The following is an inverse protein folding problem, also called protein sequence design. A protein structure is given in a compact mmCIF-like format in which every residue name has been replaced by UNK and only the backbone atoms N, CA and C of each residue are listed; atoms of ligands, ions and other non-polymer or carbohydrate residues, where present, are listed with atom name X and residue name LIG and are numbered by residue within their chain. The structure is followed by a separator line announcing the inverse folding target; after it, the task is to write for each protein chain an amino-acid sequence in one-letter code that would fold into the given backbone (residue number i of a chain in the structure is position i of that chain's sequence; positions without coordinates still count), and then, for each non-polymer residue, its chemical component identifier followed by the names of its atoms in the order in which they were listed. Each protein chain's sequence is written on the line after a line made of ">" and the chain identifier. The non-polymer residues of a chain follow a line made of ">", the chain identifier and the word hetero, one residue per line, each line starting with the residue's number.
data_IF_412548086324
#
_entry.id   IF_412548086324
#
_cell.length_a   1.000
_cell.length_b   1.000
_cell.length_c   1.000
_cell.angle_alpha   90.00
_cell.angle_beta   90.00
_cell.angle_gamma   90.00
#
_symmetry.space_group_name_H-M   'P 1'
#
loop_
_entity.id
_entity.type
_entity.pdbx_description
1 polymer ?
#
# COMPACT_ATOMS: atom_id res chain seq x y z
N UNK A 1 19.67 -33.23 -18.43
CA UNK A 1 17.91 -33.40 -17.56
C UNK A 1 17.17 -34.29 -18.24
N UNK A 2 17.27 -34.82 -19.68
CA UNK A 2 16.47 -35.16 -20.22
C UNK A 2 16.72 -36.62 -20.62
N UNK A 3 17.81 -36.82 -20.78
CA UNK A 3 18.65 -38.05 -21.04
C UNK A 3 18.42 -39.22 -19.68
N UNK A 4 19.20 -38.08 -18.94
CA UNK A 4 18.65 -38.69 -17.31
C UNK A 4 17.51 -38.78 -16.34
N UNK A 5 16.30 -38.77 -17.07
CA UNK A 5 15.10 -38.05 -16.58
C UNK A 5 14.69 -39.01 -15.25
N UNK A 6 14.86 -40.43 -16.06
CA UNK A 6 14.32 -41.64 -14.75
C UNK A 6 15.00 -41.70 -13.47
N UNK A 7 16.22 -40.73 -13.23
CA UNK A 7 17.05 -40.58 -12.57
C UNK A 7 16.60 -39.15 -11.30
N UNK A 8 15.93 -38.20 -11.33
CA UNK A 8 15.50 -37.40 -11.60
C UNK A 8 13.82 -37.10 -11.24
N UNK A 9 13.09 -38.12 -11.48
CA UNK A 9 11.97 -38.23 -12.11
C UNK A 9 11.30 -38.22 -10.39
N UNK A 10 11.62 -38.88 -9.08
CA UNK A 10 11.38 -38.78 -7.39
C UNK A 10 11.97 -37.35 -7.33
N UNK A 11 13.21 -36.49 -6.90
CA UNK A 11 13.21 -35.50 -7.04
C UNK A 11 12.34 -34.26 -7.16
N UNK A 12 12.08 -34.70 -8.94
CA UNK A 12 10.81 -33.72 -9.46
C UNK A 12 9.74 -33.97 -8.57
N UNK A 13 8.83 -35.21 -8.79
CA UNK A 13 7.72 -35.16 -8.31
C UNK A 13 7.75 -34.48 -6.21
N UNK A 14 8.87 -34.96 -5.69
CA UNK A 14 8.77 -34.05 -4.01
C UNK A 14 8.57 -32.67 -4.37
N UNK A 15 9.28 -31.82 -5.04
CA UNK A 15 9.16 -30.74 -5.58
C UNK A 15 8.17 -29.78 -5.77
N UNK A 16 7.55 -30.56 -6.64
CA UNK A 16 6.28 -30.49 -7.76
C UNK A 16 5.19 -29.86 -6.15
N UNK A 17 5.22 -31.04 -5.38
CA UNK A 17 4.16 -31.45 -4.23
C UNK A 17 4.73 -30.21 -3.58
N UNK A 18 5.82 -29.65 -2.70
CA UNK A 18 6.30 -28.90 -1.81
C UNK A 18 6.02 -27.62 -2.37
N UNK A 19 5.95 -27.32 -3.73
CA UNK A 19 5.77 -25.90 -4.24
C UNK A 19 4.23 -25.99 -4.10
N UNK A 20 3.54 -27.12 -4.61
CA UNK A 20 1.86 -26.38 -4.72
C UNK A 20 1.49 -26.76 -2.94
N UNK A 21 2.20 -27.32 -1.81
CA UNK A 21 1.43 -27.08 -0.56
C UNK A 21 2.32 -25.94 0.03
N UNK A 22 3.46 -25.02 -0.45
CA UNK A 22 4.10 -23.67 -0.27
C UNK A 22 2.79 -22.49 -0.84
N UNK A 23 2.09 -22.64 -2.02
CA UNK A 23 1.50 -21.55 -2.95
C UNK A 23 0.51 -21.75 -1.89
N UNK A 24 -0.15 -22.84 -1.60
CA UNK A 24 -1.56 -23.01 -1.00
C UNK A 24 -1.09 -21.88 0.82
N UNK A 25 -0.15 -22.40 1.33
CA UNK A 25 0.34 -21.58 2.10
C UNK A 25 0.20 -20.10 1.77
N UNK A 26 0.91 -19.58 0.93
CA UNK A 26 0.84 -18.16 0.59
C UNK A 26 -0.59 -17.52 0.10
N UNK A 27 -1.33 -18.62 -0.20
CA UNK A 27 -3.05 -17.76 0.01
C UNK A 27 -2.99 -17.34 1.06
N UNK A 28 -3.08 -18.09 2.29
CA UNK A 28 -3.67 -17.87 3.64
C UNK A 28 -2.95 -16.11 4.01
N UNK A 29 -1.72 -16.17 3.28
CA UNK A 29 -0.23 -14.80 4.00
C UNK A 29 -1.03 -13.66 3.04
N UNK A 30 -1.70 -13.98 1.82
CA UNK A 30 -2.24 -12.79 0.95
C UNK A 30 -3.49 -12.49 1.42
N UNK A 31 -4.63 -13.68 2.16
CA UNK A 31 -6.01 -13.48 2.71
C UNK A 31 -5.84 -12.40 3.91
N UNK A 32 -4.79 -12.88 4.94
CA UNK A 32 -4.05 -11.71 5.70
C UNK A 32 -3.85 -10.16 5.32
N UNK A 33 -2.96 -10.42 4.31
CA UNK A 33 -2.72 -9.24 3.87
C UNK A 33 -3.78 -7.69 3.30
N UNK A 34 -4.62 -8.85 2.93
CA UNK A 34 -6.12 -8.04 2.12
C UNK A 34 -6.66 -7.48 3.47
N UNK A 35 -6.51 -8.39 4.66
CA UNK A 35 -7.66 -8.06 5.72
C UNK A 35 -7.02 -7.01 6.38
N UNK A 36 -5.49 -7.45 6.73
CA UNK A 36 -4.70 -5.97 7.33
C UNK A 36 -5.41 -4.69 6.33
N UNK A 37 -5.20 -4.57 5.23
CA UNK A 37 -5.63 -2.96 4.26
C UNK A 37 -7.15 -2.63 4.66
N UNK A 38 -7.79 -3.93 4.32
CA UNK A 38 -9.35 -3.26 4.75
C UNK A 38 -10.04 -3.09 5.87
N UNK A 39 -9.02 -3.69 7.25
CA UNK A 39 -9.49 -3.65 8.12
C UNK A 39 -8.39 -2.10 9.03
N UNK A 40 -7.94 -1.61 8.60
CA UNK A 40 -6.90 -0.38 9.21
C UNK A 40 -6.79 0.66 8.52
N UNK A 41 -7.31 0.40 6.98
CA UNK A 41 -7.39 1.86 6.48
C UNK A 41 -9.13 2.07 6.29
N UNK A 42 -8.91 3.41 7.38
CA UNK A 42 -10.75 4.13 7.51
C UNK A 42 -10.57 4.91 6.35
N UNK A 43 -12.39 5.16 5.78
CA UNK A 43 -12.59 5.84 4.98
C UNK A 43 -11.77 7.15 4.45
N UNK A 44 -11.45 8.08 5.01
CA UNK A 44 -10.97 8.59 5.84
C UNK A 44 -9.41 8.89 4.98
N UNK A 45 -8.67 7.81 5.67
CA UNK A 45 -7.11 7.81 5.35
C UNK A 45 -6.90 7.68 3.85
N UNK A 46 -7.97 5.90 3.55
CA UNK A 46 -8.10 6.29 1.32
C UNK A 46 -8.31 6.96 0.44
N UNK A 47 -9.22 8.22 1.35
CA UNK A 47 -9.77 9.84 0.69
C UNK A 47 -8.48 10.25 0.45
N UNK A 48 -7.81 10.05 1.25
CA UNK A 48 -6.16 11.16 1.47
C UNK A 48 -5.14 10.76 0.41
N UNK A 49 -5.22 9.43 0.81
CA UNK A 49 -4.39 8.51 -0.01
C UNK A 49 -4.14 8.48 -1.67
N UNK A 50 -6.05 8.67 -2.27
CA UNK A 50 -6.33 9.52 -3.40
C UNK A 50 -6.26 10.30 -3.73
N UNK A 51 -6.08 11.32 -2.66
CA UNK A 51 -6.14 12.90 -3.10
C UNK A 51 -4.45 13.33 -3.56
N UNK A 52 -3.42 12.91 -2.94
CA UNK A 52 -1.87 12.51 -3.22
C UNK A 52 -1.63 12.03 -4.06
N UNK A 53 -1.69 10.69 -4.22
CA UNK A 53 -1.65 9.24 -4.96
C UNK A 53 -2.12 8.89 -6.30
N UNK A 54 -3.15 10.08 -6.47
CA UNK A 54 -4.55 9.48 -7.27
C UNK A 54 -5.35 8.75 -7.46
N UNK A 55 -6.81 8.90 -7.73
CA UNK A 55 -7.52 8.15 -7.33
C UNK A 55 -7.76 6.59 -7.69
N UNK A 56 -8.04 5.57 -6.62
CA UNK A 56 -8.05 4.18 -7.03
C UNK A 56 -6.72 3.68 -6.87
N UNK A 57 -5.47 4.28 -6.12
CA UNK A 57 -4.74 3.97 -5.28
C UNK A 57 -4.75 2.48 -4.38
N UNK A 58 -5.85 2.23 -3.73
CA UNK A 58 -5.88 1.62 -2.61
C UNK A 58 -6.67 0.20 -3.40
N UNK A 59 -7.31 0.58 -4.00
CA UNK A 59 -8.23 -0.31 -5.39
C UNK A 59 -7.31 -1.43 -6.11
N UNK A 60 -6.09 -0.48 -6.85
CA UNK A 60 -5.19 -1.22 -7.48
C UNK A 60 -4.54 -2.29 -6.30
N UNK A 61 -4.04 -1.87 -5.33
CA UNK A 61 -3.14 -2.80 -4.36
C UNK A 61 -3.91 -3.55 -4.22
N UNK A 62 -5.51 -3.84 -4.09
CA UNK A 62 -6.45 -5.05 -3.71
C UNK A 62 -6.56 -5.84 -4.99
N UNK A 63 -6.56 -5.33 -6.08
CA UNK A 63 -6.96 -5.97 -7.77
C UNK A 63 -5.97 -6.51 -7.85
N UNK A 64 -4.02 -6.27 -7.00
CA UNK A 64 -3.37 -6.46 -7.23
C UNK A 64 -2.70 -8.17 -6.49
N UNK A 65 -3.66 -7.93 -4.99
CA UNK A 65 -3.83 -9.35 -4.26
C UNK A 65 -4.42 -10.38 -5.02
N UNK A 66 -6.01 -10.13 -5.61
CA UNK A 66 -6.78 -10.76 -6.08
C UNK A 66 -5.93 -10.98 -7.36
N UNK A 67 -5.02 -10.64 -8.14
CA UNK A 67 -4.36 -11.50 -9.54
C UNK A 67 -3.04 -12.17 -9.30
N UNK A 68 -2.84 -11.98 -7.58
CA UNK A 68 -1.68 -12.46 -7.05
C UNK A 68 -2.14 -14.06 -7.08
N UNK A 69 -3.44 -13.97 -5.80
CA UNK A 69 -4.20 -15.58 -5.67
C UNK A 69 -4.41 -15.95 -6.88
N UNK A 70 -5.45 -15.40 -8.01
CA UNK A 70 -5.13 -16.15 -9.12
C UNK A 70 -3.85 -16.92 -9.55
N UNK A 71 -3.13 -16.52 -9.71
CA UNK A 71 -1.62 -16.97 -10.14
C UNK A 71 -1.40 -17.78 -9.59
N UNK A 72 -1.14 -17.74 -8.20
CA UNK A 72 -0.85 -19.10 -7.80
C UNK A 72 -1.97 -19.85 -7.66
N UNK A 73 -3.54 -19.76 -7.57
CA UNK A 73 -4.30 -20.70 -7.90
C UNK A 73 -3.97 -22.01 -8.93
N UNK A 74 -3.88 -20.88 -10.08
CA UNK A 74 -2.86 -21.54 -11.49
C UNK A 74 -1.93 -22.25 -11.34
N UNK A 75 -1.01 -21.81 -10.47
CA UNK A 75 0.39 -22.45 -10.03
C UNK A 75 0.24 -24.10 -9.47
N UNK A 76 -0.79 -23.66 -8.28
CA UNK A 76 -1.54 -24.42 -7.59
C UNK A 76 -1.23 -26.19 -8.71
N UNK A 77 -2.73 -25.26 -9.36
CA UNK A 77 -2.84 -26.14 -9.99
C UNK A 77 -2.22 -27.33 -11.04
N UNK A 78 -1.09 -26.45 -11.52
CA UNK A 78 -0.27 -26.51 -12.67
C UNK A 78 0.62 -27.79 -11.97
N UNK A 79 0.65 -26.89 -10.91
CA UNK A 79 2.36 -28.08 -9.74
C UNK A 79 2.16 -29.57 -9.21
N UNK A 80 -0.04 -29.69 -9.04
CA UNK A 80 -0.40 -30.75 -9.26
C UNK A 80 -0.44 -31.47 -10.27
N UNK A 81 -0.95 -31.22 -11.52
CA UNK A 81 -1.08 -31.84 -12.22
C UNK A 81 0.39 -32.42 -12.93
N UNK A 82 1.49 -31.53 -12.65
CA UNK A 82 2.79 -31.92 -12.93
C UNK A 82 3.25 -32.72 -12.08
N UNK A 83 2.96 -33.09 -10.66
CA UNK A 83 3.20 -34.64 -10.06
C UNK A 83 2.24 -35.50 -10.03
N UNK A 84 1.55 -35.60 -10.90
CA UNK A 84 0.86 -36.79 -11.10
C UNK A 84 0.69 -37.21 -12.80
N UNK A 85 1.51 -36.13 -13.45
CA UNK A 85 1.91 -36.39 -15.04
C UNK A 85 3.75 -37.40 -14.75
N UNK A 86 4.82 -36.67 -13.85
CA UNK A 86 5.42 -37.50 -13.35
C UNK A 86 5.40 -38.75 -12.57
N UNK A 87 4.07 -38.79 -11.74
CA UNK A 87 4.04 -40.30 -11.37
C UNK A 87 3.74 -41.14 -12.38
N UNK A 88 3.22 -40.85 -13.39
CA UNK A 88 2.66 -41.41 -14.89
C UNK A 88 4.19 -42.30 -15.49
N UNK A 89 3.81 -43.53 -15.74
CA UNK A 89 4.58 -44.26 -16.56
C UNK A 89 4.47 -44.40 -18.35
N UNK A 90 4.23 -42.86 -18.98
CA UNK A 90 4.55 -42.51 -19.75
C UNK A 90 5.51 -42.26 -20.47
N UNK A 91 5.30 -42.53 -21.90
CA UNK A 91 7.09 -42.17 -22.48
C UNK A 91 6.81 -40.85 -22.75
N UNK A 92 8.61 -40.64 -22.62
CA UNK A 92 9.00 -38.94 -22.65
C UNK A 92 8.51 -38.21 -23.78
N UNK A 93 7.73 -36.80 -23.36
CA UNK A 93 7.20 -36.30 -25.03
C UNK A 93 9.08 -35.82 -25.32
N UNK A 94 8.81 -34.90 -26.32
CA UNK A 94 9.98 -35.02 -27.73
C UNK A 94 10.85 -33.64 -26.69
N UNK A 95 12.15 -33.64 -26.86
CA UNK A 95 12.69 -32.66 -26.06
C UNK A 95 12.43 -31.07 -26.51
N UNK A 96 12.72 -30.60 -27.79
CA UNK A 96 11.90 -29.41 -27.50
C UNK A 96 10.46 -29.02 -26.78
N UNK A 97 9.37 -29.85 -26.43
CA UNK A 97 8.41 -29.29 -25.83
C UNK A 97 8.90 -29.60 -24.23
N UNK A 98 9.43 -30.24 -24.29
CA UNK A 98 10.33 -30.74 -22.38
C UNK A 98 10.68 -29.59 -21.91
N UNK A 99 12.34 -28.73 -22.78
CA UNK A 99 12.48 -27.52 -22.22
C UNK A 99 11.80 -26.35 -22.67
N UNK A 100 10.72 -26.47 -23.46
CA UNK A 100 9.71 -25.24 -23.43
C UNK A 100 8.42 -25.10 -22.32
N UNK A 101 8.21 -26.43 -22.03
CA UNK A 101 7.23 -26.39 -20.76
C UNK A 101 8.24 -26.36 -19.48
N UNK A 102 9.66 -26.61 -18.91
CA UNK A 102 9.72 -26.40 -17.85
C UNK A 102 10.61 -24.87 -18.17
N UNK A 103 10.56 -24.34 -19.13
CA UNK A 103 11.04 -22.61 -18.75
C UNK A 103 9.98 -22.41 -18.26
N UNK A 104 8.55 -22.51 -18.93
CA UNK A 104 7.29 -21.89 -18.53
C UNK A 104 7.21 -22.14 -16.66
N UNK A 105 7.48 -23.31 -17.01
CA UNK A 105 6.99 -23.44 -15.11
C UNK A 105 7.72 -22.66 -14.23
N UNK A 106 9.24 -23.07 -14.41
CA UNK A 106 9.92 -22.02 -13.97
C UNK A 106 9.93 -20.20 -14.16
N UNK A 107 8.96 -20.09 -14.99
CA UNK A 107 8.88 -18.86 -15.33
C UNK A 107 7.63 -18.33 -14.11
N UNK A 108 6.67 -18.78 -13.95
CA UNK A 108 5.49 -18.71 -13.31
C UNK A 108 5.68 -18.86 -11.64
N UNK A 109 6.49 -19.87 -11.65
CA UNK A 109 7.05 -19.84 -10.57
C UNK A 109 7.75 -18.99 -9.79
N UNK A 110 8.92 -18.01 -10.25
CA UNK A 110 9.62 -16.92 -10.58
C UNK A 110 8.69 -15.68 -10.18
N UNK A 111 8.22 -15.73 -11.55
CA UNK A 111 6.98 -14.62 -11.30
C UNK A 111 6.04 -14.68 -9.83
N UNK A 112 5.54 -15.68 -9.43
CA UNK A 112 4.82 -15.51 -8.45
C UNK A 112 5.68 -15.18 -7.15
N UNK A 113 7.28 -15.75 -7.03
CA UNK A 113 7.35 -15.30 -5.71
C UNK A 113 7.82 -13.75 -5.62
N UNK A 114 8.55 -13.04 -7.06
CA UNK A 114 9.06 -12.16 -6.64
C UNK A 114 7.38 -11.43 -6.75
N UNK A 115 6.55 -11.40 -7.22
CA UNK A 115 5.33 -10.43 -7.59
C UNK A 115 5.28 -10.44 -5.89
N UNK A 116 4.68 -11.52 -4.97
CA UNK A 116 4.86 -11.36 -3.48
C UNK A 116 5.39 -10.50 -2.96
N UNK A 117 6.67 -10.30 -3.16
CA UNK A 117 7.50 -9.67 -2.18
C UNK A 117 7.54 -8.27 -2.79
N UNK A 118 7.27 -8.22 -4.33
CA UNK A 118 6.97 -6.88 -4.76
C UNK A 118 5.61 -6.07 -3.61
N UNK A 119 4.11 -7.17 -3.79
CA UNK A 119 3.49 -6.95 -3.10
C UNK A 119 3.17 -6.07 -1.78
N UNK A 120 4.16 -7.43 -0.76
CA UNK A 120 4.44 -7.36 0.67
C UNK A 120 4.71 -5.97 1.12
N UNK A 121 6.09 -5.52 -0.12
CA UNK A 121 6.71 -4.01 0.10
C UNK A 121 5.55 -2.86 -0.37
N UNK A 122 4.55 -2.89 -1.03
CA UNK A 122 3.15 -2.04 -1.48
C UNK A 122 2.95 -1.92 -0.01
N UNK A 123 1.96 -3.10 1.00
CA UNK A 123 1.52 -3.44 1.78
C UNK A 123 2.02 -2.42 3.00
N UNK A 124 3.23 -2.80 3.13
CA UNK A 124 4.08 -2.17 4.46
C UNK A 124 4.16 -0.78 4.08
N UNK A 125 3.93 -0.05 2.57
CA UNK A 125 4.60 1.51 2.93
C UNK A 125 3.18 1.92 2.94
N UNK A 126 1.70 1.45 2.21
CA UNK A 126 0.29 1.80 2.96
C UNK A 126 0.32 1.94 4.29
N UNK A 127 0.75 0.78 4.68
CA UNK A 127 0.18 0.63 6.31
C UNK A 127 0.95 1.97 7.06
N UNK A 128 2.54 2.01 6.51
CA UNK A 128 3.14 2.80 7.14
C UNK A 128 2.59 4.48 6.71
N UNK A 129 2.17 4.47 5.82
CA UNK A 129 1.57 6.31 5.90
C UNK A 129 0.26 5.97 6.45
N UNK A 130 -0.31 5.17 6.29
CA UNK A 130 -2.29 5.05 7.20
C UNK A 130 -1.63 5.42 8.64
N UNK A 131 -0.32 4.84 9.16
CA UNK A 131 0.21 4.77 10.83
C UNK A 131 0.32 6.31 10.71
N UNK A 132 0.92 7.29 9.92
CA UNK A 132 1.22 8.13 9.87
C UNK A 132 0.62 9.25 10.01
N UNK A 133 -0.24 8.94 9.05
CA UNK A 133 -1.91 10.00 8.85
C UNK A 133 -2.45 9.98 10.32
N UNK A 134 -2.88 8.80 10.93
CA UNK A 134 -3.47 8.47 12.20
C UNK A 134 -2.51 9.29 13.46
N UNK A 135 -1.43 8.76 13.22
CA UNK A 135 -0.41 9.90 14.18
C UNK A 135 -0.88 11.43 14.16
N UNK A 136 -1.05 11.71 12.44
CA UNK A 136 -1.08 13.58 12.72
C UNK A 136 -2.83 13.83 12.83
N UNK A 137 -3.66 13.25 12.67
CA UNK A 137 -5.51 13.64 12.91
C UNK A 137 -5.17 13.16 14.22
N UNK A 138 -4.44 12.41 14.99
CA UNK A 138 -4.77 11.64 16.55
C UNK A 138 -3.79 13.02 17.33
N UNK A 139 -3.08 13.91 16.82
CA UNK A 139 -3.07 15.10 17.39
C UNK A 139 -4.06 15.74 17.98
N UNK A 140 -4.89 15.40 18.57
CA UNK A 140 -5.72 16.84 19.25
C UNK A 140 -5.42 17.64 19.44
N UNK A 141 -5.87 19.05 19.00
CA UNK A 141 -5.34 20.18 19.58
C UNK A 141 -4.81 20.34 20.84
N UNK A 142 -3.72 20.67 21.60
CA UNK A 142 -2.85 20.59 22.90
C UNK A 142 -4.21 21.20 23.33
N UNK A 143 -4.46 20.95 24.77
CA UNK A 143 -5.14 22.18 25.78
C UNK A 143 -4.55 23.14 25.54
N UNK A 144 -3.17 23.57 25.36
CA UNK A 144 -2.37 24.94 25.13
C UNK A 144 -3.01 26.06 24.02
N UNK A 145 -2.79 25.05 22.38
CA UNK A 145 -3.13 25.14 21.51
C UNK A 145 -4.86 26.14 21.36
N UNK A 146 -5.47 25.36 22.28
CA UNK A 146 -7.00 25.29 22.21
C UNK A 146 -6.77 27.00 23.47
N UNK A 147 -6.32 26.82 24.36
CA UNK A 147 -6.32 28.07 25.53
C UNK A 147 -6.19 29.43 24.58
N UNK A 148 -4.74 29.07 23.91
CA UNK A 148 -4.17 30.06 23.18
C UNK A 148 -5.15 30.28 21.94
N UNK A 149 -5.89 30.23 21.48
CA UNK A 149 -6.83 29.89 20.50
C UNK A 149 -8.01 31.07 21.14
N UNK A 150 -8.46 30.76 22.32
CA UNK A 150 -9.57 31.14 23.38
C UNK A 150 -9.02 32.49 23.58
N UNK A 151 -7.59 32.17 24.55
CA UNK A 151 -7.44 33.70 24.77
C UNK A 151 -6.94 35.09 23.78
N UNK A 152 -6.41 34.54 22.24
CA UNK A 152 -6.37 35.45 20.70
C UNK A 152 -7.91 35.92 20.80
N UNK A 153 -8.33 35.23 21.16
CA UNK A 153 -10.38 35.28 20.65
C UNK A 153 -10.69 36.52 21.81
N UNK A 154 -10.58 36.56 23.16
CA UNK A 154 -10.54 37.39 24.15
C UNK A 154 -10.30 38.76 23.69
N UNK A 155 -8.85 38.42 23.58
CA UNK A 155 -7.59 39.76 22.83
C UNK A 155 -8.43 40.35 21.85
N UNK A 156 -8.96 39.90 21.06
CA UNK A 156 -9.19 40.05 19.81
C UNK A 156 -10.77 40.94 19.95
N UNK A 157 -11.61 40.47 20.29
CA UNK A 157 -12.98 40.86 21.24
C UNK A 157 -13.04 42.37 21.88
N UNK A 158 -12.06 42.27 22.64
CA UNK A 158 -11.62 43.33 23.45
C UNK A 158 -11.04 44.55 22.93
N UNK A 159 -10.02 44.38 21.80
CA UNK A 159 -9.23 45.14 20.39
C UNK A 159 -10.83 45.22 19.15
N UNK A 160 -11.26 44.94 19.10
CA UNK A 160 -12.21 45.06 18.13
C UNK A 160 -13.50 45.79 18.35
N UNK A 161 -13.98 46.42 19.59
CA UNK A 161 -14.72 47.17 20.19
C UNK A 161 -14.62 49.04 19.45
N UNK A 162 -13.14 48.96 18.94
CA UNK A 162 -12.99 50.61 18.85
C UNK A 162 -12.90 50.89 16.87
N UNK A 163 -13.14 50.08 16.11
CA UNK A 163 -12.71 49.79 14.72
C UNK A 163 -12.22 48.88 14.00
N UNK A 164 -13.08 47.66 13.49
CA UNK A 164 -12.51 46.59 12.41
C UNK A 164 -11.54 46.86 11.74
N UNK A 165 -11.80 48.34 11.05
CA UNK A 165 -10.82 48.76 10.07
C UNK A 165 -9.39 48.91 10.26
N UNK A 166 -9.56 49.31 11.98
CA UNK A 166 -7.96 49.91 12.35
C UNK A 166 -7.46 48.54 12.58
N UNK A 167 -7.89 47.66 13.70
CA UNK A 167 -7.51 46.04 13.96
C UNK A 167 -7.28 46.03 12.56
N UNK A 168 -7.26 46.01 11.68
CA UNK A 168 -7.45 45.24 10.44
C UNK A 168 -5.69 46.00 9.73
N UNK A 169 -5.66 46.88 10.22
CA UNK A 169 -4.54 47.96 9.00
C UNK A 169 -3.12 47.40 10.26
N UNK A 170 -3.68 47.36 11.61
CA UNK A 170 -2.72 47.33 12.51
C UNK A 170 -2.16 46.02 12.66
N UNK A 171 -2.93 45.12 12.38
CA UNK A 171 -2.45 43.45 12.21
C UNK A 171 -1.74 43.35 10.99
N UNK A 172 -1.78 43.75 9.32
CA UNK A 172 -0.86 43.61 8.53
C UNK A 172 -0.05 44.40 8.78
N UNK A 173 0.31 45.30 9.23
CA UNK A 173 1.45 46.21 9.51
C UNK A 173 2.25 45.66 10.37
N UNK A 174 1.33 44.56 11.57
CA UNK A 174 2.27 43.62 12.42
C UNK A 174 3.03 42.93 11.80
N UNK A 175 2.49 42.22 10.65
CA UNK A 175 2.83 40.96 9.44
C UNK A 175 4.09 41.54 8.34
N UNK A 176 4.23 43.04 8.32
CA UNK A 176 5.15 43.42 7.72
C UNK A 176 6.40 43.71 8.44
N UNK A 177 5.98 44.54 10.03
CA UNK A 177 7.40 44.34 11.00
C UNK A 177 7.84 42.91 11.09
N UNK A 178 7.19 41.67 11.06
CA UNK A 178 7.63 40.68 11.81
C UNK A 178 8.28 39.62 10.73
N UNK A 179 9.27 38.78 11.06
CA UNK A 179 10.10 38.24 10.63
C UNK A 179 9.77 36.59 10.12
N UNK A 180 8.72 36.65 9.44
CA UNK A 180 8.11 35.39 8.45
C UNK A 180 8.17 35.51 7.12
N UNK A 181 8.33 34.08 6.19
CA UNK A 181 9.15 34.48 5.54
C UNK A 181 8.36 34.44 4.66
N UNK A 182 6.42 33.99 4.80
CA UNK A 182 5.54 33.75 3.72
C UNK A 182 4.50 34.84 3.79
N UNK A 183 4.55 36.71 4.30
CA UNK A 183 4.09 37.67 4.44
C UNK A 183 2.96 38.20 3.60
N UNK A 184 2.96 37.68 2.44
CA UNK A 184 1.70 37.95 1.44
C UNK A 184 0.89 37.08 1.38
N UNK A 185 1.30 35.68 1.75
CA UNK A 185 -0.01 34.79 2.23
C UNK A 185 -0.93 35.04 3.21
N UNK A 186 -0.16 35.25 4.50
CA UNK A 186 -0.47 35.62 5.60
C UNK A 186 -1.58 36.69 5.54
N UNK A 187 -1.20 38.06 4.99
CA UNK A 187 -1.89 38.91 4.93
C UNK A 187 -3.32 38.96 4.21
N UNK A 188 -3.43 37.69 3.08
CA UNK A 188 -3.97 37.10 1.48
C UNK A 188 -5.33 36.70 3.06
N UNK A 189 -4.73 36.07 3.85
CA UNK A 189 -5.81 35.13 4.70
C UNK A 189 -6.31 36.17 5.66
N UNK A 190 -5.44 37.14 6.56
CA UNK A 190 -6.54 38.11 6.97
C UNK A 190 -7.17 38.58 6.10
N UNK A 191 -7.19 39.50 5.91
CA UNK A 191 -7.95 40.39 4.99
C UNK A 191 -9.14 39.57 4.27
N UNK A 192 -9.69 38.48 4.30
CA UNK A 192 -10.47 37.02 4.25
C UNK A 192 -10.95 36.68 5.35
N UNK A 193 -10.19 36.68 6.13
CA UNK A 193 -11.03 36.36 7.70
C UNK A 193 -11.60 37.00 8.63
N UNK A 194 -11.29 38.65 8.23
CA UNK A 194 -11.59 39.42 9.22
C UNK A 194 -11.63 40.57 7.98
#
# INVERSE_FOLDING_TARGET
>A
MYSNFHTYSVPFQNITIYIASSFIGMIGIILAGIAVIVGKLEVNVVKLIEEINGKGTVEKILVSFEFLAFNIGIGIFTFLLLHIILYSNKPLICIGLFYTMFGLITYLFLFIIFYTVSLVSNTVNVFTISNTYNQIIGREKSLFDTANEIRIDFLLRGYIVGSREQFLRDLLQFVDDSNINNKEQVKNYFSKCY
#
